data_IF_798680135696
#
_entry.id   IF_798680135696
#
_cell.length_a   1.000
_cell.length_b   1.000
_cell.length_c   1.000
_cell.angle_alpha   90.00
_cell.angle_beta   90.00
_cell.angle_gamma   90.00
#
_symmetry.space_group_name_H-M   'P 1'
#
loop_
_entity.id
_entity.type
_entity.pdbx_description
1 polymer ?
#
# COMPACT_ATOMS: atom_id res chain seq x y z
N UNK A 1 -5.57 18.17 3.77
CA UNK A 1 -5.11 16.54 3.88
C UNK A 1 -5.75 15.62 4.99
N UNK A 2 -5.24 16.60 5.91
CA UNK A 2 -5.47 15.50 7.45
C UNK A 2 -7.31 15.23 7.31
N UNK A 3 -7.82 16.10 7.70
CA UNK A 3 -9.34 15.73 7.32
C UNK A 3 -9.91 15.05 5.78
N UNK A 4 -9.59 15.68 5.14
CA UNK A 4 -9.80 14.20 4.10
C UNK A 4 -9.33 12.52 4.34
N UNK A 5 -8.28 12.58 4.95
CA UNK A 5 -7.27 11.62 5.10
C UNK A 5 -8.73 10.91 6.08
N UNK A 6 -8.89 11.38 7.34
CA UNK A 6 -9.92 11.07 8.62
C UNK A 6 -11.19 10.49 7.66
N UNK A 7 -11.79 11.26 7.29
CA UNK A 7 -12.97 10.75 6.54
C UNK A 7 -13.08 9.36 5.18
N UNK A 8 -11.74 9.50 4.51
CA UNK A 8 -11.52 8.36 3.41
C UNK A 8 -11.39 7.37 4.82
N UNK A 9 -10.69 7.45 5.94
CA UNK A 9 -10.42 6.19 6.64
C UNK A 9 -11.53 5.71 7.40
N UNK A 10 -12.82 6.27 8.27
CA UNK A 10 -13.50 6.31 8.37
C UNK A 10 -14.59 5.79 7.19
N UNK A 11 -14.80 6.68 6.23
CA UNK A 11 -15.91 5.61 4.79
C UNK A 11 -15.25 4.32 4.77
N UNK A 12 -14.33 3.79 4.20
CA UNK A 12 -13.54 2.51 4.37
C UNK A 12 -13.95 1.60 5.53
N UNK A 13 -13.66 2.09 7.03
CA UNK A 13 -13.88 1.54 7.98
C UNK A 13 -15.30 0.65 7.78
N UNK A 14 -16.31 1.56 7.47
CA UNK A 14 -17.74 1.57 7.82
C UNK A 14 -18.21 0.51 6.57
N UNK A 15 -17.28 0.28 5.82
CA UNK A 15 -17.60 -0.72 4.20
C UNK A 15 -18.14 -2.12 5.30
N UNK A 16 -19.17 -2.26 4.83
CA UNK A 16 -19.93 -4.19 5.10
C UNK A 16 -18.49 -4.86 4.54
N UNK A 17 -18.47 -6.11 5.51
CA UNK A 17 -17.73 -7.11 5.15
C UNK A 17 -18.06 -7.69 3.87
N UNK A 18 -16.81 -8.08 3.11
CA UNK A 18 -17.07 -8.61 1.89
C UNK A 18 -15.97 -9.96 1.48
N UNK A 19 -15.69 -10.84 1.11
CA UNK A 19 -14.76 -11.73 1.71
C UNK A 19 -14.09 -11.46 -0.22
N UNK A 20 -14.84 -10.70 -1.28
CA UNK A 20 -14.81 -10.50 -2.39
C UNK A 20 -14.04 -9.11 -2.52
N UNK A 21 -13.78 -8.72 -1.56
CA UNK A 21 -13.24 -7.40 -1.63
C UNK A 21 -12.25 -7.40 -1.59
N UNK A 22 -11.14 -6.70 -2.05
CA UNK A 22 -9.72 -6.34 -1.14
C UNK A 22 -9.62 -5.19 -1.08
N UNK A 23 -9.15 -4.72 -0.06
CA UNK A 23 -8.58 -3.47 0.40
C UNK A 23 -7.14 -3.48 0.41
N UNK A 24 -6.70 -2.27 0.16
CA UNK A 24 -4.93 -1.48 0.17
C UNK A 24 -5.21 -0.47 0.45
N UNK A 25 -4.67 0.56 1.35
CA UNK A 25 -4.91 1.67 1.83
C UNK A 25 -3.76 2.02 2.40
N UNK A 26 -2.71 2.74 1.76
CA UNK A 26 -1.46 3.08 2.20
C UNK A 26 -1.33 4.96 2.49
N UNK A 27 -0.25 5.11 3.25
CA UNK A 27 -0.40 6.53 3.82
C UNK A 27 0.64 7.11 3.45
N UNK A 28 0.73 7.01 1.92
CA UNK A 28 2.14 7.69 0.86
C UNK A 28 1.27 8.89 0.22
N UNK A 29 1.77 10.02 0.41
CA UNK A 29 1.54 11.30 -0.35
C UNK A 29 2.07 11.10 -1.90
N UNK A 30 1.23 9.85 -2.86
CA UNK A 30 2.05 9.70 -3.82
C UNK A 30 1.04 9.22 -5.13
N UNK A 31 1.01 9.55 -6.18
CA UNK A 31 0.05 9.33 -7.45
C UNK A 31 0.90 8.56 -8.20
N UNK A 32 -0.04 7.50 -8.72
CA UNK A 32 0.50 6.66 -9.71
C UNK A 32 1.92 5.60 -9.22
N UNK A 33 1.96 5.19 -8.07
CA UNK A 33 3.00 4.48 -6.80
C UNK A 33 2.25 2.82 -7.63
N UNK A 34 1.43 2.40 -8.13
CA UNK A 34 1.08 0.97 -8.78
C UNK A 34 1.98 0.32 -10.02
N UNK A 35 2.10 1.91 -10.64
CA UNK A 35 2.80 1.52 -11.90
C UNK A 35 4.12 1.46 -12.00
N UNK A 36 5.02 1.47 -10.54
CA UNK A 36 6.28 1.66 -10.59
C UNK A 36 7.04 0.21 -10.23
N UNK A 37 7.42 -0.43 -10.98
CA UNK A 37 8.06 -1.65 -10.48
C UNK A 37 8.38 -1.97 -9.09
N UNK A 38 9.35 -0.45 -8.69
CA UNK A 38 9.90 -0.95 -7.21
C UNK A 38 8.00 -0.49 -6.12
N UNK A 39 7.25 0.24 -6.49
CA UNK A 39 6.31 0.27 -5.88
C UNK A 39 5.45 -1.07 -5.56
N UNK A 40 5.35 -1.81 -6.73
CA UNK A 40 4.64 -3.06 -6.51
C UNK A 40 5.44 -4.41 -5.63
N UNK A 41 6.86 -4.17 -6.24
CA UNK A 41 7.70 -5.55 -5.44
C UNK A 41 8.35 -5.04 -4.31
N UNK A 42 8.60 -3.58 -3.93
CA UNK A 42 9.07 -3.37 -2.54
C UNK A 42 8.14 -3.00 -1.52
N UNK A 43 7.04 -1.93 -1.67
CA UNK A 43 6.41 -1.61 -0.93
C UNK A 43 5.41 -2.33 -0.07
N UNK A 44 5.33 -2.20 1.16
CA UNK A 44 4.46 -2.99 2.19
C UNK A 44 3.15 -2.41 2.31
N UNK A 45 1.96 -3.11 2.58
CA UNK A 45 1.20 -2.65 3.49
C UNK A 45 1.06 -3.89 4.44
N UNK A 46 1.36 -3.25 5.66
CA UNK A 46 1.00 -4.02 6.94
C UNK A 46 2.48 -4.68 6.66
N UNK A 47 2.40 -6.11 6.93
CA UNK A 47 3.82 -7.34 6.63
C UNK A 47 3.71 -7.75 5.25
N UNK A 48 2.82 -7.43 3.83
CA UNK A 48 3.06 -7.69 2.57
C UNK A 48 3.74 -6.73 1.94
N UNK A 49 3.98 -7.52 0.68
CA UNK A 49 4.49 -6.57 -0.43
C UNK A 49 3.05 -5.96 -1.22
N UNK A 50 3.20 -5.13 -1.76
CA UNK A 50 1.64 -4.94 -2.68
C UNK A 50 1.51 -5.89 -3.30
N UNK A 51 2.09 -6.30 -4.24
CA UNK A 51 2.39 -7.47 -5.26
C UNK A 51 1.82 -8.99 -4.47
N UNK A 52 2.41 -9.48 -3.82
CA UNK A 52 2.04 -10.50 -3.04
C UNK A 52 0.39 -10.39 -2.39
N UNK A 53 0.17 -9.58 -2.15
CA UNK A 53 -1.28 -8.88 -1.18
C UNK A 53 -2.15 -8.70 -2.08
N UNK A 54 -2.09 -8.07 -3.82
CA UNK A 54 -3.26 -8.25 -4.40
C UNK A 54 -3.63 -9.29 -5.02
N UNK A 55 -1.55 -9.92 -5.35
CA UNK A 55 -1.72 -11.38 -6.14
C UNK A 55 -2.77 -12.43 -5.11
N UNK A 56 -2.70 -12.32 -3.94
CA UNK A 56 -3.46 -13.60 -3.09
C UNK A 56 -4.97 -13.27 -2.97
N UNK A 57 -4.90 -11.99 -3.18
CA UNK A 57 -6.28 -11.69 -3.56
C UNK A 57 -6.96 -12.09 -4.67
N UNK A 58 -6.57 -11.84 -5.55
CA UNK A 58 -7.21 -11.76 -6.96
C UNK A 58 -7.10 -13.05 -7.44
N UNK A 59 -6.54 -13.98 -7.23
CA UNK A 59 -6.23 -15.23 -6.92
C UNK A 59 -6.98 -16.44 -5.85
N UNK A 60 -7.83 -15.16 -4.65
CA UNK A 60 -8.43 -16.62 -3.86
C UNK A 60 -7.49 -17.27 -2.69
N UNK A 61 -6.17 -17.02 -2.71
CA UNK A 61 -5.42 -17.63 -2.25
C UNK A 61 -5.45 -16.88 -0.49
N UNK A 62 -5.43 -15.73 -0.37
CA UNK A 62 -5.92 -15.10 0.80
C UNK A 62 -6.65 -14.02 0.98
N UNK A 63 -7.70 -13.73 1.74
CA UNK A 63 -8.60 -12.48 1.90
C UNK A 63 -7.51 -11.35 2.77
N UNK A 64 -7.51 -10.21 1.49
CA UNK A 64 -6.89 -8.80 2.13
C UNK A 64 -7.64 -7.64 2.11
N UNK A 65 -7.85 -7.33 3.29
CA UNK A 65 -8.25 -5.38 3.43
C UNK A 65 -7.41 -4.98 4.44
N UNK A 66 -6.60 -4.46 4.53
CA UNK A 66 -5.37 -3.51 5.09
C UNK A 66 -5.45 -2.14 4.71
N UNK A 67 -5.48 -1.40 6.10
CA UNK A 67 -5.57 0.22 6.25
C UNK A 67 -4.50 0.41 6.71
N UNK A 68 -3.70 1.19 6.04
CA UNK A 68 -2.60 2.29 7.36
C UNK A 68 -3.22 2.80 7.59
N UNK A 69 -3.05 2.74 8.99
CA UNK A 69 -4.44 3.91 10.20
C UNK A 69 -2.85 5.28 10.40
N UNK A 70 -1.54 5.34 9.52
CA UNK A 70 -0.91 6.64 10.68
C UNK A 70 -1.36 7.92 9.80
N UNK A 71 -1.81 8.84 10.99
CA UNK A 71 -2.30 10.42 10.68
C UNK A 71 -2.05 11.36 10.23
N UNK A 72 -0.42 10.67 9.38
CA UNK A 72 0.66 11.51 8.91
C UNK A 72 0.65 11.19 7.41
N UNK A 73 0.66 11.83 6.68
CA UNK A 73 0.99 11.45 5.13
C UNK A 73 2.37 11.32 4.98
N UNK A 74 2.78 9.97 4.83
CA UNK A 74 4.35 9.67 4.41
C UNK A 74 4.58 10.51 2.83
N UNK A 75 5.92 11.41 2.92
CA UNK A 75 6.68 11.52 1.85
C UNK A 75 7.26 10.13 1.65
N UNK A 76 6.75 10.18 0.34
CA UNK A 76 7.04 8.65 -0.24
C UNK A 76 7.37 9.12 -1.71
N UNK A 77 7.41 10.58 -2.04
CA UNK A 77 8.15 10.61 -3.58
C UNK A 77 9.47 11.17 -3.37
N UNK A 78 9.73 11.43 -1.86
CA UNK A 78 11.52 11.59 -1.85
C UNK A 78 12.46 10.50 -1.90
N UNK A 79 13.70 10.59 -2.49
CA UNK A 79 14.53 9.86 -2.84
C UNK A 79 15.35 8.99 -1.93
N UNK A 80 15.29 9.81 -0.74
CA UNK A 80 16.13 9.34 -0.02
C UNK A 80 15.10 8.42 0.99
N UNK A 81 13.73 8.39 0.90
CA UNK A 81 13.10 6.73 1.32
C UNK A 81 13.17 6.02 0.20
N UNK A 82 13.20 6.28 -1.15
CA UNK A 82 13.09 5.34 -2.43
C UNK A 82 15.06 5.17 -2.21
N UNK A 83 15.92 5.70 -2.08
CA UNK A 83 17.36 5.73 -1.99
C UNK A 83 18.01 4.02 -0.66
N UNK A 84 17.36 4.74 0.48
CA UNK A 84 17.00 3.64 1.22
C UNK A 84 16.04 2.44 1.43
N UNK A 85 14.97 2.44 0.34
CA UNK A 85 14.20 1.19 -0.03
C UNK A 85 14.73 0.64 -1.11
N UNK A 86 15.12 1.55 -1.80
CA UNK A 86 15.56 0.82 -3.71
C UNK A 86 17.44 0.50 -3.33
N UNK A 87 18.18 0.57 -2.20
CA UNK A 87 19.42 -0.21 -2.78
C UNK A 87 19.09 -1.78 -2.27
N UNK A 88 18.07 -2.02 -1.28
CA UNK A 88 18.07 -3.57 -1.43
C UNK A 88 17.14 -4.21 -2.11
N UNK A 89 16.25 -3.36 -2.60
CA UNK A 89 15.06 -3.83 -3.61
C UNK A 89 15.43 -4.04 -5.02
N UNK A 90 16.31 -2.94 -5.70
CA UNK A 90 16.78 -3.25 -7.18
C UNK A 90 17.98 -4.14 -7.08
N UNK A 91 18.61 -4.69 -5.59
CA UNK A 91 19.87 -5.56 -6.09
C UNK A 91 19.26 -6.80 -5.84
N UNK A 92 17.85 -7.08 -5.54
CA UNK A 92 17.37 -8.61 -5.10
C UNK A 92 16.69 -8.64 -6.59
N UNK A 93 16.86 -7.79 -7.58
CA UNK A 93 16.07 -8.19 -9.02
C UNK A 93 16.69 -8.55 -10.14
N UNK A 94 18.06 -8.50 -9.68
CA UNK A 94 19.30 -8.37 -10.88
C UNK A 94 19.57 -10.17 -10.51
#
# INVERSE_FOLDING_TARGET
MQEFQETFIETLQNLDYSPSRGLFVHTCYLHGHLFLKPGWKCSRVVNNTIGDAIGDWYFDRSYFQQIDTCKVPRNCTNTLDLDTFDKKCVQLID
#
